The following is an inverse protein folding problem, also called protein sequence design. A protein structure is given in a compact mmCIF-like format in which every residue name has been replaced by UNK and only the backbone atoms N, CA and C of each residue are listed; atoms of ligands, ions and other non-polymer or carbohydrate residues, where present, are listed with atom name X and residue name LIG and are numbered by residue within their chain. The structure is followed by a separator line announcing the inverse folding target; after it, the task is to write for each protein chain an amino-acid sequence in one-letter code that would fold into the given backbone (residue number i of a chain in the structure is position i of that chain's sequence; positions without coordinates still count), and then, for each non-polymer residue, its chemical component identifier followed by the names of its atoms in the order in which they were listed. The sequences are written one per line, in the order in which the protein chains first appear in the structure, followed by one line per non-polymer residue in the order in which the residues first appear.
data_IF_779425546333
#
_entry.id   IF_779425546333
#
_cell.length_a   1.000
_cell.length_b   1.000
_cell.length_c   1.000
_cell.angle_alpha   90.00
_cell.angle_beta   90.00
_cell.angle_gamma   90.00
#
_symmetry.space_group_name_H-M   'P 1'
#
loop_
_entity.id
_entity.type
_entity.pdbx_description
1 polymer ?
#
# COMPACT_ATOMS: atom_id res chain seq x y z
N UNK A 1 -50.76 25.14 66.93
CA UNK A 1 -50.28 26.14 66.43
C UNK A 1 -50.87 26.96 65.65
N UNK A 2 -51.43 28.20 66.20
CA UNK A 2 -52.50 29.18 66.02
C UNK A 2 -52.43 29.96 64.86
N UNK A 3 -52.68 30.07 64.07
CA UNK A 3 -52.03 31.04 62.53
C UNK A 3 -52.94 32.49 63.16
N UNK A 4 -52.17 33.21 63.48
CA UNK A 4 -52.29 34.43 63.59
C UNK A 4 -53.65 35.29 62.83
N UNK A 5 -54.93 35.52 63.65
CA UNK A 5 -56.15 35.49 62.72
C UNK A 5 -55.53 36.92 61.55
N UNK A 6 -54.84 37.98 62.31
CA UNK A 6 -53.81 38.73 61.22
C UNK A 6 -53.82 38.60 59.70
N UNK A 7 -52.81 37.58 59.76
CA UNK A 7 -52.88 36.33 58.54
C UNK A 7 -53.90 36.24 57.87
N UNK A 8 -54.69 36.01 58.10
CA UNK A 8 -56.05 35.31 57.18
C UNK A 8 -57.15 36.95 56.88
N UNK A 9 -56.84 37.45 57.35
CA UNK A 9 -57.47 38.77 57.29
C UNK A 9 -57.01 39.42 55.94
N UNK A 10 -55.17 39.90 56.11
CA UNK A 10 -54.69 40.47 55.10
C UNK A 10 -54.61 39.60 53.97
N UNK A 11 -54.45 38.28 54.13
CA UNK A 11 -54.40 36.98 52.63
C UNK A 11 -55.60 37.20 52.07
N UNK A 12 -57.44 37.75 52.71
CA UNK A 12 -58.41 37.57 51.88
C UNK A 12 -58.36 39.07 51.61
N UNK A 13 -57.68 40.21 52.00
CA UNK A 13 -57.28 41.51 51.61
C UNK A 13 -57.13 41.72 49.78
N UNK A 14 -55.61 40.76 50.73
CA UNK A 14 -54.59 41.02 49.48
C UNK A 14 -54.59 39.97 48.46
N UNK A 15 -55.45 39.31 48.27
CA UNK A 15 -55.15 37.53 47.34
C UNK A 15 -54.90 38.15 45.96
N UNK A 16 -55.57 38.83 45.16
CA UNK A 16 -55.55 39.39 43.82
C UNK A 16 -53.86 39.59 43.94
N UNK A 17 -53.11 40.37 45.12
CA UNK A 17 -51.87 41.41 44.99
C UNK A 17 -50.93 39.54 44.89
N UNK A 18 -50.99 38.98 45.68
CA UNK A 18 -50.25 37.73 46.23
C UNK A 18 -50.33 36.65 45.04
N UNK A 19 -51.54 36.67 44.35
CA UNK A 19 -51.60 35.86 43.17
C UNK A 19 -50.73 36.12 41.92
N UNK A 20 -51.01 38.24 41.46
CA UNK A 20 -50.40 38.17 40.80
C UNK A 20 -48.84 38.09 40.92
N UNK A 21 -48.37 38.49 42.02
CA UNK A 21 -46.80 38.43 42.48
C UNK A 21 -46.44 37.20 42.48
N UNK A 22 -47.70 35.81 42.79
CA UNK A 22 -47.03 34.64 42.70
C UNK A 22 -46.87 34.17 40.50
N UNK A 23 -47.55 34.66 39.63
CA UNK A 23 -47.58 34.83 38.28
C UNK A 23 -46.62 35.43 38.07
N UNK A 24 -46.01 36.44 38.46
CA UNK A 24 -44.53 36.75 38.22
C UNK A 24 -43.73 36.45 38.65
N UNK A 25 -43.89 35.36 39.78
CA UNK A 25 -42.36 34.69 39.70
C UNK A 25 -42.43 33.50 38.98
N UNK A 26 -43.61 33.38 39.19
CA UNK A 26 -43.22 31.68 37.86
C UNK A 26 -42.58 32.31 36.63
N UNK A 27 -42.92 33.28 36.18
CA UNK A 27 -42.32 34.28 34.83
C UNK A 27 -41.00 33.91 34.77
N UNK A 28 -40.93 34.59 35.97
CA UNK A 28 -39.08 34.85 36.31
C UNK A 28 -38.46 33.58 36.27
N UNK A 29 -39.01 32.63 36.74
CA UNK A 29 -38.27 31.58 36.86
C UNK A 29 -37.94 30.48 35.39
N UNK A 30 -39.07 31.04 35.02
CA UNK A 30 -39.66 30.30 33.43
C UNK A 30 -38.25 31.37 32.48
N UNK A 31 -38.61 31.85 32.36
CA UNK A 31 -37.63 32.86 31.36
C UNK A 31 -35.88 32.92 31.46
N UNK A 32 -35.53 33.07 33.29
CA UNK A 32 -34.80 32.34 32.92
C UNK A 32 -33.88 30.92 32.86
N UNK A 33 -35.15 30.27 33.45
CA UNK A 33 -34.40 28.83 32.49
C UNK A 33 -34.78 28.99 30.77
N UNK A 34 -35.16 29.37 30.34
CA UNK A 34 -35.18 29.28 29.05
C UNK A 34 -34.18 30.24 28.62
N UNK A 35 -33.46 31.34 29.69
CA UNK A 35 -31.91 31.90 28.81
C UNK A 35 -31.34 31.01 29.53
N UNK A 36 -31.33 29.79 30.14
CA UNK A 36 -29.92 29.14 31.17
C UNK A 36 -29.68 28.18 29.09
N UNK A 37 -31.49 27.42 29.14
CA UNK A 37 -31.49 26.61 28.14
C UNK A 37 -30.83 27.19 26.41
N UNK A 38 -30.99 28.64 26.02
CA UNK A 38 -30.80 29.32 24.48
C UNK A 38 -28.69 29.16 25.11
N UNK A 39 -28.84 29.87 26.08
CA UNK A 39 -27.13 29.94 26.10
C UNK A 39 -26.13 28.24 25.85
N UNK A 40 -26.77 27.74 27.18
CA UNK A 40 -26.33 26.39 26.50
C UNK A 40 -26.52 25.59 25.33
N UNK A 41 -27.54 25.77 24.84
CA UNK A 41 -27.48 25.86 22.99
C UNK A 41 -26.76 26.43 22.71
N UNK A 42 -26.56 27.82 22.78
CA UNK A 42 -25.35 28.58 21.63
C UNK A 42 -23.67 28.33 21.90
N UNK A 43 -23.55 27.63 23.15
CA UNK A 43 -22.07 27.49 23.68
C UNK A 43 -21.97 26.01 22.90
N UNK A 44 -22.95 25.35 22.86
CA UNK A 44 -23.00 23.94 21.99
C UNK A 44 -22.80 24.18 20.15
N UNK A 45 -23.45 25.24 19.78
CA UNK A 45 -23.57 25.17 18.42
C UNK A 45 -21.99 25.94 18.07
N UNK A 46 -21.40 26.85 19.26
CA UNK A 46 -20.40 27.49 19.03
C UNK A 46 -18.57 26.53 18.97
N UNK A 47 -19.25 25.65 20.42
CA UNK A 47 -18.18 24.11 19.93
C UNK A 47 -18.44 23.13 18.87
N UNK A 48 -18.75 23.11 18.70
CA UNK A 48 -19.72 22.35 17.43
C UNK A 48 -18.90 23.22 15.95
N UNK A 49 -18.88 24.00 15.46
CA UNK A 49 -18.43 24.90 14.63
C UNK A 49 -16.90 25.20 14.60
N UNK A 50 -16.58 24.95 16.06
CA UNK A 50 -15.19 25.09 16.09
C UNK A 50 -14.56 23.91 15.78
N UNK A 51 -15.28 23.01 15.93
CA UNK A 51 -14.79 21.17 16.13
C UNK A 51 -14.40 21.11 14.75
N UNK A 52 -16.07 21.46 14.01
CA UNK A 52 -16.05 21.17 12.43
C UNK A 52 -14.48 21.40 11.74
N UNK A 53 -14.04 22.92 11.78
CA UNK A 53 -12.66 23.34 11.70
C UNK A 53 -11.59 22.60 11.81
N UNK A 54 -11.30 21.91 13.24
CA UNK A 54 -10.16 21.37 13.57
C UNK A 54 -10.08 20.05 12.79
N UNK A 55 -11.27 19.41 12.69
CA UNK A 55 -11.47 18.02 11.98
C UNK A 55 -11.11 18.65 10.42
N UNK A 56 -11.65 19.56 9.66
CA UNK A 56 -11.32 19.63 8.24
C UNK A 56 -9.76 19.95 8.35
N UNK A 57 -9.31 20.34 9.06
CA UNK A 57 -7.91 20.83 9.34
C UNK A 57 -6.39 19.74 9.50
N UNK A 58 -7.74 19.07 10.53
CA UNK A 58 -6.76 17.24 10.46
C UNK A 58 -6.74 16.65 9.08
N UNK A 59 -8.12 16.31 8.85
CA UNK A 59 -8.02 15.83 7.44
C UNK A 59 -7.47 15.99 6.15
N UNK A 60 -7.32 17.44 6.31
CA UNK A 60 -6.23 17.91 4.73
C UNK A 60 -4.82 17.72 5.49
N UNK A 61 -4.65 17.90 7.07
CA UNK A 61 -3.26 17.41 7.16
C UNK A 61 -3.15 15.91 6.42
N UNK A 62 -4.21 14.95 7.23
CA UNK A 62 -3.79 13.80 7.12
C UNK A 62 -3.59 13.04 5.86
N UNK A 63 -4.62 13.64 4.74
CA UNK A 63 -4.22 13.75 3.15
C UNK A 63 -3.27 14.29 2.81
N UNK A 64 -2.66 15.51 3.08
CA UNK A 64 -1.59 15.65 2.49
C UNK A 64 -0.09 15.01 3.34
N UNK A 65 -0.51 14.13 4.55
CA UNK A 65 0.60 13.49 4.60
C UNK A 65 0.39 12.07 3.80
N UNK A 66 -0.82 11.41 3.34
CA UNK A 66 -0.74 10.02 2.72
C UNK A 66 -0.02 10.44 1.85
N UNK A 67 -0.72 11.29 1.07
CA UNK A 67 -0.18 11.72 -0.85
C UNK A 67 1.32 11.74 -0.78
N UNK A 68 2.36 12.37 0.51
CA UNK A 68 3.29 13.05 0.77
C UNK A 68 4.30 11.43 1.20
N UNK A 69 3.10 10.20 2.14
CA UNK A 69 4.48 9.26 1.98
C UNK A 69 3.58 8.19 0.75
N UNK A 70 2.78 8.16 -0.02
CA UNK A 70 2.09 7.53 -1.15
C UNK A 70 3.40 7.56 -2.74
N UNK A 71 3.68 9.11 -2.11
CA UNK A 71 4.61 9.59 -3.35
C UNK A 71 6.17 9.25 -3.36
N UNK A 72 6.77 9.32 -1.71
CA UNK A 72 7.71 8.68 -1.67
C UNK A 72 7.90 7.39 -1.76
N UNK A 73 6.85 6.34 -1.58
CA UNK A 73 7.00 5.48 -1.68
C UNK A 73 7.37 4.98 -3.46
N UNK A 74 6.16 5.05 -3.99
CA UNK A 74 6.16 5.37 -5.34
C UNK A 74 7.88 5.60 -6.12
N UNK A 75 8.87 6.76 -5.45
CA UNK A 75 10.28 7.15 -5.98
C UNK A 75 11.06 6.62 -5.55
N UNK A 76 10.58 5.72 -4.31
CA UNK A 76 11.61 4.78 -3.72
C UNK A 76 11.23 3.06 -4.91
N UNK A 77 9.81 3.07 -4.87
CA UNK A 77 9.64 1.90 -5.89
C UNK A 77 10.32 1.69 -7.20
N UNK A 78 10.12 3.50 -7.86
CA UNK A 78 11.06 3.58 -9.03
C UNK A 78 12.11 3.70 -9.22
N UNK A 79 13.09 4.03 -7.78
CA UNK A 79 14.12 3.67 -8.06
C UNK A 79 15.15 2.29 -8.31
N UNK A 80 14.01 1.14 -6.98
CA UNK A 80 14.17 -0.35 -6.99
C UNK A 80 13.97 -1.06 -8.43
N UNK A 81 12.85 0.01 -9.54
CA UNK A 81 12.92 -0.69 -10.39
C UNK A 81 13.63 -0.56 -11.32
N UNK A 82 14.75 0.44 -11.63
CA UNK A 82 15.47 1.01 -12.21
C UNK A 82 17.09 0.45 -11.74
N UNK A 83 17.32 0.01 -10.55
CA UNK A 83 18.24 -0.58 -10.15
C UNK A 83 18.01 -2.07 -10.81
N UNK A 84 16.76 -2.66 -10.43
CA UNK A 84 16.88 -4.34 -11.14
C UNK A 84 16.83 -4.15 -12.65
N UNK A 85 16.34 -3.15 -13.63
CA UNK A 85 16.69 -3.13 -15.29
C UNK A 85 17.65 -3.34 -15.50
N UNK A 86 18.36 -2.21 -14.47
CA UNK A 86 20.11 -2.24 -14.93
C UNK A 86 20.91 -3.20 -14.79
N UNK A 87 20.78 -4.26 -13.49
CA UNK A 87 21.18 -5.75 -13.33
C UNK A 87 20.76 -6.54 -14.38
N UNK A 88 19.26 -6.75 -14.89
CA UNK A 88 19.22 -7.36 -16.24
C UNK A 88 20.17 -7.02 -17.29
N UNK A 89 20.19 -5.49 -17.45
CA UNK A 89 21.00 -5.65 -18.74
C UNK A 89 22.02 -6.11 -18.84
N UNK A 90 23.10 -5.67 -17.76
CA UNK A 90 24.32 -6.27 -17.25
C UNK A 90 24.22 -8.19 -17.27
N UNK A 91 23.32 -8.36 -16.59
CA UNK A 91 23.30 -10.22 -16.76
C UNK A 91 23.36 -10.42 -18.25
N UNK A 92 22.50 -9.70 -19.13
CA UNK A 92 21.88 -10.54 -20.11
C UNK A 92 23.16 -9.93 -21.30
N UNK A 93 23.96 -9.06 -20.96
CA UNK A 93 25.24 -8.90 -21.53
C UNK A 93 26.00 -10.27 -21.43
N UNK A 94 26.37 -10.24 -20.22
CA UNK A 94 27.21 -11.26 -19.74
C UNK A 94 26.81 -12.66 -20.44
N UNK A 95 25.72 -13.25 -20.40
CA UNK A 95 25.14 -14.53 -20.70
C UNK A 95 25.46 -14.23 -22.34
N UNK A 96 24.87 -13.34 -23.16
CA UNK A 96 25.40 -13.44 -24.80
C UNK A 96 26.80 -13.16 -25.01
N UNK A 97 27.34 -12.91 -23.58
CA UNK A 97 29.21 -12.70 -24.08
C UNK A 97 29.68 -14.05 -24.26
N UNK A 98 29.02 -14.99 -23.08
CA UNK A 98 29.52 -16.13 -22.56
C UNK A 98 29.12 -17.03 -23.95
N UNK A 99 27.62 -17.06 -24.52
CA UNK A 99 27.43 -18.02 -25.59
C UNK A 99 28.14 -17.91 -26.66
N UNK A 100 28.29 -16.63 -26.80
CA UNK A 100 29.72 -16.20 -27.68
C UNK A 100 30.92 -16.55 -27.62
N UNK A 101 31.15 -16.65 -26.57
CA UNK A 101 32.61 -17.18 -26.47
C UNK A 101 32.77 -19.00 -26.36
N UNK A 102 31.87 -19.76 -25.97
CA UNK A 102 31.70 -20.78 -26.05
C UNK A 102 31.36 -21.31 -27.66
N UNK A 103 30.65 -20.88 -28.45
CA UNK A 103 30.47 -21.08 -29.84
C UNK A 103 31.60 -20.68 -30.50
N UNK A 104 32.35 -19.57 -30.24
CA UNK A 104 33.91 -19.23 -31.15
C UNK A 104 34.77 -20.54 -30.50
N UNK A 105 34.66 -20.97 -29.22
CA UNK A 105 35.82 -22.01 -28.78
C UNK A 105 35.46 -23.91 -29.28
N UNK A 106 34.28 -24.10 -29.52
CA UNK A 106 33.56 -24.56 -29.97
C UNK A 106 33.81 -24.64 -31.67
N UNK A 107 33.57 -23.68 -32.09
CA UNK A 107 33.96 -23.77 -33.66
C UNK A 107 35.80 -24.18 -33.70
N UNK A 108 36.31 -23.61 -33.11
CA UNK A 108 37.73 -23.19 -33.23
C UNK A 108 38.31 -24.68 -32.70
N UNK A 109 37.61 -25.03 -31.51
CA UNK A 109 37.96 -26.84 -31.33
C UNK A 109 37.35 -27.99 -32.49
N UNK A 110 36.44 -27.77 -33.62
CA UNK A 110 36.34 -28.26 -34.55
C UNK A 110 37.42 -28.47 -35.76
N UNK A 111 37.94 -27.22 -35.65
CA UNK A 111 39.18 -26.90 -36.70
C UNK A 111 40.38 -28.03 -36.61
N UNK A 112 40.56 -28.40 -35.29
CA UNK A 112 41.95 -28.96 -34.87
C UNK A 112 41.64 -30.43 -34.46
N UNK A 113 40.42 -31.25 -34.45
CA UNK A 113 40.25 -32.80 -34.43
C UNK A 113 39.62 -33.36 -35.03
N UNK A 114 39.86 -34.50 -36.59
CA UNK A 114 39.58 -35.50 -36.60
C UNK A 114 38.37 -35.49 -37.42
N UNK A 115 39.00 -36.99 -38.44
CA UNK A 115 37.96 -37.36 -39.56
C UNK A 115 36.64 -37.40 -38.87
N UNK A 116 35.60 -37.52 -40.10
CA UNK A 116 34.32 -37.98 -39.77
C UNK A 116 33.89 -39.46 -40.07
N UNK A 117 33.63 -39.82 -38.85
CA UNK A 117 33.08 -41.05 -38.93
C UNK A 117 31.99 -41.49 -39.74
N UNK A 118 32.37 -42.06 -40.72
CA UNK A 118 31.12 -42.83 -41.29
C UNK A 118 29.76 -43.52 -40.73
N UNK A 119 29.10 -43.01 -41.54
CA UNK A 119 27.43 -43.13 -40.73
C UNK A 119 27.36 -44.86 -40.34
N UNK A 120 27.13 -44.73 -38.83
CA UNK A 120 26.80 -45.85 -38.44
C UNK A 120 25.40 -46.25 -39.06
N UNK A 121 25.11 -47.61 -39.16
CA UNK A 121 23.73 -48.11 -39.78
C UNK A 121 22.47 -47.91 -38.43
N UNK A 122 21.48 -47.71 -38.72
CA UNK A 122 20.28 -47.33 -37.85
C UNK A 122 19.69 -48.65 -37.50
N UNK A 123 19.95 -49.12 -36.00
CA UNK A 123 19.00 -49.98 -35.31
C UNK A 123 17.71 -49.89 -35.01
N UNK A 124 16.77 -50.43 -35.53
CA UNK A 124 15.69 -50.73 -35.32
C UNK A 124 15.77 -51.39 -33.94
N UNK A 125 14.63 -50.48 -32.75
CA UNK A 125 14.33 -51.01 -31.66
C UNK A 125 15.23 -51.22 -30.45
N UNK A 126 15.23 -50.23 -29.52
CA UNK A 126 15.48 -50.79 -28.18
C UNK A 126 15.33 -49.88 -27.69
N UNK A 127 14.81 -49.47 -26.37
CA UNK A 127 14.93 -48.49 -24.99
C UNK A 127 16.05 -48.53 -24.95
N UNK A 128 17.12 -47.92 -25.17
CA UNK A 128 18.61 -47.49 -24.88
C UNK A 128 18.42 -46.78 -23.46
N UNK A 129 19.44 -47.40 -22.50
CA UNK A 129 20.03 -47.02 -21.34
C UNK A 129 20.80 -45.71 -21.33
N UNK A 130 21.05 -44.76 -20.46
CA UNK A 130 20.99 -43.43 -20.86
C UNK A 130 21.76 -43.12 -22.20
N UNK A 131 21.38 -42.26 -22.87
CA UNK A 131 22.09 -41.97 -23.78
C UNK A 131 23.57 -41.33 -23.91
N UNK A 132 24.51 -41.75 -23.56
CA UNK A 132 25.70 -41.25 -23.31
C UNK A 132 26.00 -39.97 -24.64
N UNK A 133 25.60 -38.67 -24.58
CA UNK A 133 25.53 -38.13 -25.61
C UNK A 133 27.05 -37.98 -25.42
N UNK A 134 28.33 -37.81 -26.45
CA UNK A 134 29.27 -37.41 -25.92
C UNK A 134 29.25 -35.85 -25.93
N UNK A 135 30.03 -35.63 -25.14
CA UNK A 135 30.66 -34.29 -24.40
C UNK A 135 30.94 -33.60 -25.94
N UNK A 136 30.42 -32.52 -26.36
CA UNK A 136 30.43 -31.88 -27.87
C UNK A 136 29.55 -32.65 -29.23
N UNK A 137 28.39 -33.28 -28.78
CA UNK A 137 27.60 -33.72 -29.74
C UNK A 137 26.08 -33.41 -29.76
N UNK A 138 25.76 -32.54 -28.58
CA UNK A 138 24.69 -31.86 -28.47
C UNK A 138 25.02 -30.53 -29.05
N UNK A 139 24.82 -29.94 -29.99
CA UNK A 139 24.50 -28.97 -30.61
C UNK A 139 23.48 -28.15 -30.73
N UNK A 140 23.05 -27.60 -29.75
CA UNK A 140 22.60 -26.57 -29.40
C UNK A 140 22.61 -25.28 -30.29
N UNK A 141 22.05 -24.75 -31.37
CA UNK A 141 21.69 -23.77 -32.16
C UNK A 141 22.15 -22.47 -31.52
N UNK A 142 23.11 -21.62 -31.89
CA UNK A 142 23.27 -20.64 -31.35
C UNK A 142 22.09 -19.55 -31.30
N UNK A 143 20.78 -19.31 -31.58
CA UNK A 143 19.83 -18.86 -31.57
C UNK A 143 18.94 -18.85 -30.25
N UNK A 144 19.12 -20.57 -30.21
CA UNK A 144 18.29 -21.27 -29.28
C UNK A 144 18.91 -20.73 -27.58
N UNK A 145 20.13 -21.02 -27.79
CA UNK A 145 21.63 -20.63 -26.75
C UNK A 145 21.41 -19.12 -26.26
N UNK A 146 21.01 -18.51 -27.18
CA UNK A 146 21.08 -16.53 -26.93
C UNK A 146 19.36 -16.54 -26.03
N UNK A 147 18.22 -17.40 -26.93
CA UNK A 147 17.37 -17.43 -25.69
C UNK A 147 17.59 -17.61 -24.80
N UNK A 148 17.91 -18.97 -24.42
CA UNK A 148 18.06 -19.34 -23.30
C UNK A 148 18.95 -18.21 -22.24
N UNK A 149 20.06 -18.10 -22.49
CA UNK A 149 20.79 -17.13 -21.98
C UNK A 149 19.94 -15.83 -21.71
N UNK A 150 18.93 -15.13 -22.70
CA UNK A 150 18.12 -14.14 -21.97
C UNK A 150 17.45 -14.59 -20.86
N UNK A 151 16.61 -15.61 -21.21
CA UNK A 151 15.32 -16.29 -20.13
C UNK A 151 16.33 -16.00 -18.93
N UNK A 152 17.65 -17.09 -18.78
CA UNK A 152 18.20 -17.23 -17.81
C UNK A 152 18.18 -15.57 -17.29
N UNK A 153 18.30 -14.68 -17.56
CA UNK A 153 18.90 -13.02 -16.96
C UNK A 153 17.69 -12.81 -16.68
N UNK A 154 16.68 -12.59 -17.42
CA UNK A 154 15.42 -12.46 -16.80
C UNK A 154 15.33 -13.47 -15.55
N UNK A 155 15.15 -14.77 -15.37
CA UNK A 155 14.27 -15.33 -14.19
C UNK A 155 15.77 -14.91 -13.34
N UNK A 156 16.96 -14.70 -13.53
CA UNK A 156 17.96 -14.54 -12.25
C UNK A 156 17.52 -12.64 -11.38
N UNK A 157 17.26 -11.83 -12.62
CA UNK A 157 16.94 -10.58 -12.25
C UNK A 157 15.41 -10.48 -11.46
N UNK A 158 14.56 -11.41 -11.70
CA UNK A 158 13.57 -11.40 -11.30
C UNK A 158 13.28 -12.27 -9.90
N UNK A 159 14.39 -13.31 -9.58
CA UNK A 159 14.72 -14.19 -8.02
C UNK A 159 15.05 -12.46 -7.24
N UNK A 160 16.33 -12.07 -7.44
CA UNK A 160 16.77 -11.28 -6.45
C UNK A 160 16.04 -10.04 -6.47
N UNK A 161 14.98 -9.62 -7.43
CA UNK A 161 14.02 -8.40 -7.54
C UNK A 161 13.16 -9.25 -6.19
N UNK A 162 12.37 -10.05 -5.95
CA UNK A 162 11.65 -11.08 -5.67
C UNK A 162 12.13 -10.91 -3.67
N UNK A 163 13.86 -11.21 -3.67
CA UNK A 163 14.45 -11.36 -2.79
C UNK A 163 14.68 -9.84 -1.89
N UNK A 164 14.09 -9.06 -2.55
CA UNK A 164 14.37 -7.30 -1.93
C UNK A 164 12.84 -7.35 -1.71
N UNK A 165 11.76 -8.19 -1.77
CA UNK A 165 10.44 -7.70 -1.30
C UNK A 165 9.74 -8.29 -0.45
N UNK A 166 11.04 -9.91 0.05
CA UNK A 166 10.36 -10.77 1.13
C UNK A 166 11.62 -10.20 2.37
N UNK A 167 11.17 -9.26 3.32
CA UNK A 167 11.63 -8.99 4.42
C UNK A 167 11.85 -10.51 5.49
N UNK A 168 12.55 -11.10 5.48
CA UNK A 168 12.65 -11.79 6.80
C UNK A 168 13.06 -11.15 8.07
#
# INVERSE_FOLDING_TARGET
MNLPAFSIAFLRGNWKLLLGAGIVLLLIVQTFRLQNTQAALEAERAGRTADRSEYRRAQAEATANAIADARKKEAEDAKKADAADARYADLSQQYRAAVLRYGAAQSAARQTDLPVPSASPASSDRPGGPTIVPQGSILIPQEDALICANNTARLEAVREWTLTLDPN
#
